data_IF_750061042467
#
_entry.id   IF_750061042467
#
_cell.length_a   1.000
_cell.length_b   1.000
_cell.length_c   1.000
_cell.angle_alpha   90.00
_cell.angle_beta   90.00
_cell.angle_gamma   90.00
#
_symmetry.space_group_name_H-M   'P 1'
#
loop_
_entity.id
_entity.type
_entity.pdbx_description
1 polymer ?
#
# COMPACT_ATOMS: atom_id res chain seq x y z
N UNK A 1 55.80 -3.28 68.02
CA UNK A 1 56.01 -2.28 68.91
C UNK A 1 55.89 -0.70 68.17
N UNK A 2 54.99 -0.36 68.12
CA UNK A 2 55.19 1.49 68.40
C UNK A 2 55.93 2.21 67.93
N UNK A 3 55.62 3.62 67.09
CA UNK A 3 54.54 4.52 68.13
C UNK A 3 54.34 5.39 67.02
N UNK A 4 52.93 6.46 66.95
CA UNK A 4 52.46 7.31 66.54
C UNK A 4 53.69 8.55 66.62
N UNK A 5 53.64 9.11 65.43
CA UNK A 5 54.35 10.53 65.21
C UNK A 5 52.99 11.63 64.33
N UNK A 6 51.92 12.50 65.21
CA UNK A 6 51.18 13.24 64.59
C UNK A 6 51.91 14.71 64.14
N UNK A 7 51.75 14.99 63.17
CA UNK A 7 52.59 16.58 63.23
C UNK A 7 51.07 17.18 62.29
N UNK A 8 50.51 17.85 62.96
CA UNK A 8 49.40 18.96 62.64
C UNK A 8 50.28 20.43 62.15
N UNK A 9 49.83 20.36 60.79
CA UNK A 9 49.82 22.17 60.60
C UNK A 9 48.66 22.47 60.24
N UNK A 10 47.66 22.96 60.10
CA UNK A 10 46.78 24.00 60.13
C UNK A 10 47.51 25.12 59.60
N UNK A 11 47.37 25.45 58.38
CA UNK A 11 46.54 27.09 58.42
C UNK A 11 46.89 27.34 56.85
N UNK A 12 45.56 28.23 56.87
CA UNK A 12 45.15 29.16 55.88
C UNK A 12 45.14 28.89 54.10
N UNK A 13 44.39 28.48 53.45
CA UNK A 13 44.12 29.52 51.81
C UNK A 13 42.94 28.81 51.43
N UNK A 14 41.48 29.65 51.81
CA UNK A 14 40.73 29.60 51.20
C UNK A 14 41.01 29.83 49.50
N UNK A 15 39.90 29.27 49.01
CA UNK A 15 40.21 29.20 47.06
C UNK A 15 39.19 27.99 46.44
N UNK A 16 38.18 27.55 47.30
CA UNK A 16 36.91 26.92 46.41
C UNK A 16 36.53 27.37 45.42
N UNK A 17 37.55 27.40 44.12
CA UNK A 17 36.77 28.10 42.92
C UNK A 17 36.27 26.96 42.23
N UNK A 18 34.75 26.68 42.42
CA UNK A 18 33.40 26.17 41.15
C UNK A 18 34.32 26.62 40.30
N UNK A 19 34.73 25.96 39.40
CA UNK A 19 34.56 26.04 38.04
C UNK A 19 33.45 25.35 37.17
N UNK A 20 32.64 26.09 37.46
CA UNK A 20 31.20 25.52 37.01
C UNK A 20 31.11 26.11 36.02
N UNK A 21 30.36 25.20 34.87
CA UNK A 21 29.53 25.02 33.89
C UNK A 21 29.61 26.51 33.04
N UNK A 22 30.10 26.77 32.52
CA UNK A 22 30.13 27.51 31.01
C UNK A 22 29.76 27.13 29.64
N UNK A 23 29.23 25.67 29.42
CA UNK A 23 28.98 25.17 28.31
C UNK A 23 27.63 26.05 28.30
N UNK A 24 28.02 27.43 27.69
CA UNK A 24 26.94 27.79 26.91
C UNK A 24 27.34 27.42 25.41
N UNK A 25 25.78 26.90 24.95
CA UNK A 25 25.46 26.49 23.65
C UNK A 25 25.25 27.81 23.50
N UNK A 26 26.28 28.30 22.85
CA UNK A 26 26.30 29.40 21.53
C UNK A 26 24.89 29.03 21.11
N UNK A 27 23.60 29.54 20.70
CA UNK A 27 23.01 29.05 19.63
C UNK A 27 23.62 30.58 18.55
N UNK A 28 24.37 29.48 17.71
CA UNK A 28 24.73 30.32 16.48
C UNK A 28 23.06 30.15 15.78
N UNK A 29 22.78 31.03 15.57
CA UNK A 29 21.60 30.83 14.99
C UNK A 29 22.24 30.28 13.22
N UNK A 30 22.17 28.81 13.03
CA UNK A 30 22.59 28.19 12.29
C UNK A 30 20.88 28.34 11.34
N UNK A 31 21.45 29.27 10.20
CA UNK A 31 20.02 28.95 9.14
C UNK A 31 19.55 28.04 9.26
N UNK A 32 17.96 27.70 9.78
CA UNK A 32 17.54 26.44 9.85
C UNK A 32 18.58 25.43 8.25
N UNK A 33 18.71 24.49 8.66
CA UNK A 33 18.72 23.20 8.09
C UNK A 33 17.87 22.94 6.77
N UNK A 34 18.30 23.32 5.62
CA UNK A 34 16.85 23.81 4.52
C UNK A 34 16.45 22.45 4.41
N UNK A 35 17.31 21.32 4.54
CA UNK A 35 16.80 20.15 4.44
C UNK A 35 15.35 19.53 5.11
N UNK A 36 15.09 20.43 6.66
CA UNK A 36 13.91 20.41 7.34
C UNK A 36 12.83 21.08 6.86
N UNK A 37 12.88 22.16 6.04
CA UNK A 37 11.50 22.75 5.95
C UNK A 37 10.92 22.09 4.72
N UNK A 38 9.36 22.33 5.47
CA UNK A 38 8.53 21.40 3.85
C UNK A 38 8.77 21.89 2.45
N UNK A 39 8.08 21.06 2.08
CA UNK A 39 8.13 21.15 0.24
C UNK A 39 6.82 22.11 -0.20
N UNK A 40 5.86 21.72 0.80
CA UNK A 40 4.46 22.55 0.45
C UNK A 40 3.55 23.17 1.99
N UNK A 41 2.77 24.60 1.88
CA UNK A 41 2.89 24.95 2.96
C UNK A 41 1.18 24.10 2.97
N UNK A 42 0.84 23.18 4.03
CA UNK A 42 -0.53 23.16 4.52
C UNK A 42 -1.29 24.52 4.79
N UNK A 43 -2.55 24.09 4.45
CA UNK A 43 -3.19 25.46 4.98
C UNK A 43 -4.19 24.65 5.96
N UNK A 44 -5.09 25.24 6.69
CA UNK A 44 -6.15 24.74 7.43
C UNK A 44 -6.70 23.65 7.46
N UNK A 45 -7.16 23.36 5.84
CA UNK A 45 -7.93 22.28 5.42
C UNK A 45 -7.20 20.99 5.11
N UNK A 46 -6.07 20.77 4.56
CA UNK A 46 -5.07 20.03 4.39
C UNK A 46 -4.47 20.03 5.92
N UNK A 47 -4.49 20.67 6.99
CA UNK A 47 -3.34 20.06 7.81
C UNK A 47 -4.25 18.91 8.34
N UNK A 48 -5.83 19.34 8.73
CA UNK A 48 -6.76 18.35 8.98
C UNK A 48 -7.30 16.83 8.56
N UNK A 49 -6.89 17.17 7.24
CA UNK A 49 -6.56 15.93 6.42
C UNK A 49 -5.37 15.12 6.68
N UNK A 50 -4.58 15.50 6.80
CA UNK A 50 -3.14 15.38 6.69
C UNK A 50 -2.75 14.47 7.92
N UNK A 51 -3.47 15.09 8.98
CA UNK A 51 -3.60 14.45 10.61
C UNK A 51 -4.19 13.43 10.65
N UNK A 52 -5.52 13.32 9.74
CA UNK A 52 -6.31 12.33 9.66
C UNK A 52 -5.58 11.08 9.11
N UNK A 53 -5.03 11.20 7.87
CA UNK A 53 -4.13 10.55 7.05
C UNK A 53 -3.12 9.75 8.01
N UNK A 54 -2.46 11.01 8.82
CA UNK A 54 -1.24 10.22 9.17
C UNK A 54 -1.98 9.09 10.16
N UNK A 55 -2.70 9.42 10.88
CA UNK A 55 -3.75 8.16 12.22
C UNK A 55 -3.45 6.92 11.70
N UNK A 56 -4.48 6.88 10.57
CA UNK A 56 -4.35 5.40 9.68
C UNK A 56 -3.45 5.18 9.38
N UNK A 57 -2.06 5.93 8.67
CA UNK A 57 -0.94 4.83 8.25
C UNK A 57 -0.51 4.90 9.79
N UNK A 58 -0.17 5.18 10.49
CA UNK A 58 0.39 4.59 11.93
C UNK A 58 -0.25 3.14 12.21
N UNK A 59 -1.43 2.94 12.54
CA UNK A 59 -2.43 1.67 12.52
C UNK A 59 -1.77 0.67 11.64
N UNK A 60 -1.71 1.23 9.94
CA UNK A 60 -1.02 0.47 9.35
C UNK A 60 0.13 -0.16 9.11
N UNK A 61 0.77 0.53 9.49
CA UNK A 61 2.19 -0.05 9.65
C UNK A 61 2.65 -0.83 10.96
N UNK A 62 1.70 -1.06 11.73
CA UNK A 62 1.75 -2.21 12.62
C UNK A 62 1.43 -3.61 11.86
N UNK A 63 0.85 -3.43 10.74
CA UNK A 63 0.62 -4.69 9.98
C UNK A 63 1.06 -5.00 8.80
N UNK A 64 1.59 -3.92 8.27
CA UNK A 64 1.85 -3.58 6.88
C UNK A 64 3.13 -4.88 6.43
N UNK A 65 3.48 -5.33 7.35
CA UNK A 65 4.72 -6.24 6.97
C UNK A 65 4.11 -7.89 6.33
N UNK A 66 2.50 -8.01 7.23
CA UNK A 66 2.44 -9.47 7.17
C UNK A 66 1.44 -9.09 5.34
N UNK A 67 1.00 -7.80 5.19
CA UNK A 67 0.22 -8.09 4.02
C UNK A 67 1.14 -7.62 3.12
N UNK A 68 2.51 -7.39 2.92
CA UNK A 68 3.00 -6.73 2.23
C UNK A 68 3.13 -5.83 1.44
N UNK A 69 2.33 -4.99 2.13
CA UNK A 69 1.87 -3.33 1.76
C UNK A 69 2.82 -2.07 1.97
N UNK A 70 3.81 -2.88 2.83
CA UNK A 70 4.66 -1.25 3.58
C UNK A 70 5.26 -0.55 2.58
N UNK A 71 5.29 -0.49 1.38
CA UNK A 71 6.05 -0.07 0.55
C UNK A 71 5.11 0.91 -0.03
N UNK A 72 3.70 1.16 0.01
CA UNK A 72 2.45 2.08 -0.15
C UNK A 72 2.54 2.61 1.26
N UNK A 73 2.92 1.95 2.36
CA UNK A 73 2.55 2.76 3.44
C UNK A 73 3.78 3.86 3.61
N UNK A 74 4.93 3.30 3.41
CA UNK A 74 6.20 4.18 3.65
C UNK A 74 5.54 5.41 2.72
N UNK A 75 6.02 4.96 1.37
CA UNK A 75 5.35 5.97 0.12
C UNK A 75 4.48 7.13 0.53
N UNK A 76 3.28 6.84 1.06
CA UNK A 76 2.28 7.78 1.87
C UNK A 76 2.66 8.21 2.86
N UNK A 77 3.36 7.82 3.34
CA UNK A 77 3.88 8.36 5.00
C UNK A 77 5.04 9.64 4.42
N UNK A 78 5.74 9.54 3.23
CA UNK A 78 6.56 10.49 2.65
C UNK A 78 5.74 11.54 2.07
N UNK A 79 4.64 11.11 1.53
CA UNK A 79 4.05 12.11 0.70
C UNK A 79 3.02 13.32 1.92
N UNK A 80 2.96 12.51 2.73
CA UNK A 80 2.42 13.18 4.08
C UNK A 80 3.33 14.20 4.81
N UNK A 81 4.33 13.83 4.97
CA UNK A 81 5.95 14.33 5.31
C UNK A 81 6.57 15.54 4.43
N UNK A 82 5.85 15.52 2.97
CA UNK A 82 6.61 16.69 2.30
C UNK A 82 5.50 18.06 2.49
N UNK A 83 4.51 17.90 3.16
CA UNK A 83 3.64 18.98 4.22
C UNK A 83 4.39 19.73 5.28
N UNK A 84 4.98 18.74 6.23
CA UNK A 84 5.54 19.18 7.30
C UNK A 84 7.48 19.06 7.66
N UNK A 85 8.37 18.25 6.73
CA UNK A 85 9.57 18.12 7.06
C UNK A 85 10.02 17.67 5.77
N UNK A 86 10.97 18.33 5.11
CA UNK A 86 11.37 17.48 3.69
C UNK A 86 12.57 16.52 4.06
N UNK A 87 13.14 16.48 5.32
CA UNK A 87 14.03 15.32 5.66
C UNK A 87 13.26 13.44 6.29
N UNK A 88 12.07 14.18 7.13
CA UNK A 88 11.33 12.94 7.49
C UNK A 88 10.76 12.75 6.21
N UNK A 89 10.02 13.30 5.09
CA UNK A 89 9.75 13.00 3.71
C UNK A 89 11.00 11.92 2.97
N UNK A 90 11.97 12.31 3.24
CA UNK A 90 13.06 11.83 2.42
C UNK A 90 13.63 10.85 3.05
N UNK A 91 13.73 10.36 4.20
CA UNK A 91 13.33 9.13 5.06
C UNK A 91 12.56 8.33 4.63
N UNK A 92 11.19 8.37 4.52
CA UNK A 92 10.11 7.72 4.45
C UNK A 92 10.14 7.40 2.91
N UNK A 93 10.76 7.81 2.18
CA UNK A 93 10.94 7.49 0.43
C UNK A 93 12.00 6.56 0.48
N UNK A 94 13.47 6.35 1.27
CA UNK A 94 13.88 5.72 1.49
C UNK A 94 13.33 4.25 1.95
N UNK A 95 12.64 4.57 3.07
CA UNK A 95 12.03 3.51 3.62
C UNK A 95 10.81 2.33 2.79
N UNK A 96 10.67 3.32 1.58
CA UNK A 96 9.40 2.57 0.45
C UNK A 96 10.37 2.13 -0.40
N UNK A 97 12.01 2.44 -0.83
CA UNK A 97 13.05 2.09 -1.75
C UNK A 97 13.53 0.70 -0.95
N UNK A 98 13.52 0.55 0.65
CA UNK A 98 14.30 -0.52 0.99
C UNK A 98 13.42 -1.37 1.62
N UNK A 99 12.12 -1.58 1.47
CA UNK A 99 11.09 -2.50 1.76
C UNK A 99 10.45 -2.84 0.71
N UNK A 100 10.59 -2.49 -0.60
CA UNK A 100 10.25 -2.92 -1.86
C UNK A 100 11.23 -1.69 -3.06
N UNK A 101 12.11 -2.33 -3.32
CA UNK A 101 13.09 -1.96 -4.58
C UNK A 101 13.01 -1.82 -5.50
N UNK A 102 12.09 -2.77 -6.09
CA UNK A 102 11.72 -3.06 -7.53
C UNK A 102 9.59 -2.83 -7.24
N UNK A 103 9.53 -2.15 -6.39
CA UNK A 103 7.95 -2.07 -5.80
C UNK A 103 7.47 -0.88 -6.84
N UNK A 104 6.15 -0.58 -7.30
CA UNK A 104 5.61 0.39 -7.59
C UNK A 104 6.00 2.07 -7.31
N UNK A 105 6.38 1.88 -6.58
CA UNK A 105 7.01 3.61 -5.78
C UNK A 105 8.66 3.73 -5.93
N UNK A 106 9.24 3.06 -6.53
CA UNK A 106 10.80 2.71 -5.94
C UNK A 106 11.18 3.69 -6.80
N UNK A 107 11.01 4.12 -7.56
CA UNK A 107 11.59 5.07 -8.98
C UNK A 107 11.15 6.41 -8.60
N UNK A 108 9.53 6.48 -8.23
CA UNK A 108 9.17 7.77 -7.83
C UNK A 108 9.80 8.54 -6.42
N UNK A 109 10.11 7.33 -5.62
CA UNK A 109 10.48 7.94 -3.99
C UNK A 109 11.86 7.97 -4.46
N UNK A 110 12.71 7.70 -5.49
CA UNK A 110 14.22 7.92 -5.97
C UNK A 110 14.58 9.35 -6.02
N UNK A 111 13.25 9.64 -7.42
CA UNK A 111 12.66 11.28 -7.67
C UNK A 111 12.68 12.03 -7.15
N UNK A 112 11.69 11.85 -5.91
CA UNK A 112 11.70 12.33 -4.45
C UNK A 112 12.94 13.08 -4.00
N UNK A 113 13.59 12.26 -3.46
CA UNK A 113 14.58 12.08 -2.43
C UNK A 113 15.68 13.05 -3.57
N UNK A 114 16.17 12.61 -4.78
CA UNK A 114 16.50 13.36 -5.41
C UNK A 114 16.39 15.13 -5.75
N UNK A 115 14.97 15.74 -5.92
CA UNK A 115 14.19 16.45 -5.96
C UNK A 115 14.63 17.60 -4.56
N UNK A 116 14.68 16.66 -3.14
CA UNK A 116 14.42 17.29 -1.55
C UNK A 116 16.08 17.71 -2.00
N UNK A 117 16.90 17.32 -2.24
CA UNK A 117 17.97 17.11 -2.12
C UNK A 117 19.00 18.31 -2.82
N UNK A 118 18.10 18.36 -3.78
CA UNK A 118 18.81 19.70 -5.32
C UNK A 118 18.38 20.67 -4.78
N UNK A 119 16.86 20.87 -4.25
CA UNK A 119 16.64 22.13 -3.67
C UNK A 119 17.06 22.80 -2.32
N UNK A 120 17.93 21.99 -1.75
CA UNK A 120 18.85 22.61 -0.60
C UNK A 120 19.91 23.07 -1.24
N UNK A 121 20.19 22.59 -2.22
CA UNK A 121 21.92 23.03 -3.09
C UNK A 121 21.70 24.15 -4.08
N UNK A 122 20.36 24.61 -4.59
CA UNK A 122 20.14 25.43 -5.43
C UNK A 122 19.09 26.54 -5.20
N UNK A 123 19.66 27.59 -5.11
CA UNK A 123 18.47 28.72 -5.26
C UNK A 123 18.11 28.92 -6.43
N UNK A 124 17.38 28.59 -6.40
CA UNK A 124 16.64 28.94 -8.19
C UNK A 124 15.90 30.07 -8.32
N UNK A 125 15.26 30.92 -9.28
CA UNK A 125 14.53 31.94 -9.48
C UNK A 125 13.02 31.51 -8.49
N UNK A 126 12.81 32.30 -7.58
CA UNK A 126 11.93 31.89 -6.43
C UNK A 126 10.14 32.09 -7.63
N UNK A 127 10.28 32.81 -8.46
CA UNK A 127 9.01 32.58 -9.08
C UNK A 127 8.58 31.18 -10.08
N UNK A 128 9.38 30.78 -11.03
CA UNK A 128 9.26 29.49 -11.67
C UNK A 128 8.99 28.46 -10.73
N UNK A 129 9.80 28.31 -9.65
CA UNK A 129 9.71 26.91 -8.78
C UNK A 129 8.48 27.33 -7.88
N UNK A 130 7.94 28.16 -8.28
CA UNK A 130 7.20 28.62 -6.98
C UNK A 130 5.65 27.85 -7.49
N UNK A 131 5.47 27.94 -8.93
CA UNK A 131 4.31 27.69 -9.80
C UNK A 131 4.61 26.43 -9.92
N UNK A 132 5.15 25.66 -10.14
CA UNK A 132 5.93 23.97 -10.05
C UNK A 132 5.59 23.66 -9.01
N UNK A 133 6.06 24.05 -7.71
CA UNK A 133 5.75 23.57 -6.55
C UNK A 133 3.94 23.72 -6.19
N UNK A 134 3.41 24.72 -6.96
CA UNK A 134 2.15 25.03 -6.30
C UNK A 134 0.70 23.93 -7.34
N UNK A 135 1.77 23.08 -8.86
CA UNK A 135 0.96 22.37 -9.16
C UNK A 135 1.21 20.79 -8.34
N UNK A 136 2.64 20.79 -7.98
CA UNK A 136 3.29 19.43 -7.40
C UNK A 136 1.84 19.11 -6.12
N UNK A 137 1.73 20.41 -5.72
CA UNK A 137 1.28 20.61 -4.25
C UNK A 137 -0.57 20.11 -4.47
N UNK A 138 -0.80 20.33 -5.69
CA UNK A 138 -1.52 19.68 -5.88
C UNK A 138 -2.57 18.44 -6.43
N UNK A 139 -1.29 18.00 -7.48
CA UNK A 139 -1.37 16.44 -7.35
C UNK A 139 -1.00 15.27 -6.50
N UNK A 140 -0.21 15.58 -5.11
CA UNK A 140 -0.13 15.24 -3.92
C UNK A 140 -0.98 14.94 -3.37
N UNK A 141 -1.73 16.15 -3.04
CA UNK A 141 -3.19 16.15 -2.65
C UNK A 141 -4.30 15.20 -2.83
N UNK A 142 -4.30 15.39 -4.35
CA UNK A 142 -5.36 14.45 -4.94
C UNK A 142 -4.97 13.16 -4.99
N UNK A 143 -3.50 12.69 -5.04
CA UNK A 143 -3.42 11.34 -5.49
C UNK A 143 -3.58 11.01 -3.69
N UNK A 144 -3.41 11.75 -2.42
CA UNK A 144 -3.35 11.20 -1.16
C UNK A 144 -4.46 10.65 -0.60
N UNK A 145 -5.98 11.99 -1.43
CA UNK A 145 -7.10 11.82 -1.41
C UNK A 145 -7.57 10.09 -1.87
N UNK A 146 -7.09 9.99 -3.37
CA UNK A 146 -7.55 8.79 -3.79
C UNK A 146 -6.76 7.76 -3.02
N UNK A 147 -5.56 7.58 -2.31
CA UNK A 147 -5.36 6.66 -1.31
C UNK A 147 -6.24 6.41 -0.55
N UNK A 148 -6.84 7.43 0.24
CA UNK A 148 -7.71 7.44 1.52
C UNK A 148 -8.99 6.63 0.95
N UNK A 149 -9.96 7.18 -0.24
CA UNK A 149 -10.62 6.33 -0.72
C UNK A 149 -10.51 5.25 -1.28
N UNK A 150 -9.69 4.74 -1.58
CA UNK A 150 -9.40 3.23 -1.71
C UNK A 150 -8.90 2.08 -0.90
N UNK A 151 -8.29 2.49 0.17
CA UNK A 151 -8.50 2.67 1.63
C UNK A 151 -9.64 2.10 2.00
N UNK A 152 -10.38 3.10 2.89
CA UNK A 152 -11.19 2.93 3.29
C UNK A 152 -12.67 1.94 2.29
N UNK A 153 -12.93 1.85 0.98
CA UNK A 153 -13.62 1.38 -0.03
C UNK A 153 -12.83 -0.18 0.27
N UNK A 154 -11.66 -0.60 0.39
CA UNK A 154 -10.88 -2.23 0.27
C UNK A 154 -12.07 -3.14 1.37
N UNK A 155 -12.34 -3.03 2.65
CA UNK A 155 -13.28 -4.11 2.93
C UNK A 155 -14.58 -3.69 2.56
N UNK A 156 -15.28 -3.08 1.97
CA UNK A 156 -16.90 -2.65 1.25
C UNK A 156 -16.39 -3.45 0.08
N UNK A 157 -15.34 -3.71 -0.81
CA UNK A 157 -15.44 -4.50 -1.99
C UNK A 157 -14.76 -5.44 -1.71
N UNK A 158 -14.00 -6.13 -1.29
CA UNK A 158 -13.84 -7.51 -0.54
C UNK A 158 -15.60 -8.03 -0.13
N UNK A 159 -16.36 -7.68 0.55
CA UNK A 159 -17.82 -7.98 1.17
C UNK A 159 -18.53 -8.18 -0.17
N UNK A 160 -18.74 -7.03 -1.12
CA UNK A 160 -19.37 -7.04 -1.94
C UNK A 160 -19.17 -7.89 -3.57
N UNK A 161 -17.45 -7.83 -3.56
CA UNK A 161 -17.04 -9.01 -4.30
C UNK A 161 -17.23 -10.41 -3.89
N UNK A 162 -16.76 -11.16 -2.16
CA UNK A 162 -17.38 -12.48 -2.07
C UNK A 162 -18.73 -12.76 -2.00
N UNK A 163 -19.98 -11.16 -1.83
CA UNK A 163 -21.28 -11.59 -1.87
C UNK A 163 -21.61 -11.76 -3.85
N UNK A 164 -20.93 -11.14 -4.36
CA UNK A 164 -21.49 -11.64 -5.49
C UNK A 164 -20.67 -12.66 -6.33
N UNK A 165 -19.92 -13.10 -5.81
CA UNK A 165 -18.97 -14.58 -6.08
C UNK A 165 -20.05 -15.78 -5.41
N UNK A 166 -20.51 -15.79 -4.15
CA UNK A 166 -21.42 -16.62 -3.40
C UNK A 166 -22.91 -16.54 -4.35
N UNK A 167 -23.20 -14.96 -5.36
CA UNK A 167 -24.31 -15.65 -5.84
C UNK A 167 -24.31 -16.02 -7.38
N UNK A 168 -23.22 -15.62 -7.58
CA UNK A 168 -22.77 -15.93 -9.40
C UNK A 168 -22.32 -17.08 -9.25
N UNK A 169 -21.72 -17.91 -8.81
CA UNK A 169 -21.64 -19.61 -8.76
C UNK A 169 -22.95 -20.58 -8.61
N UNK A 170 -23.78 -20.65 -7.83
CA UNK A 170 -24.75 -21.13 -7.41
C UNK A 170 -25.80 -21.14 -9.17
N UNK A 171 -25.54 -19.58 -9.61
CA UNK A 171 -26.64 -19.60 -10.85
C UNK A 171 -25.90 -20.42 -11.84
N UNK A 172 -24.49 -20.23 -12.27
CA UNK A 172 -23.72 -21.26 -13.09
C UNK A 172 -23.74 -22.20 -13.16
N UNK A 173 -23.83 -22.41 -11.95
CA UNK A 173 -24.25 -24.28 -11.50
C UNK A 173 -25.39 -25.00 -12.02
N UNK A 174 -26.45 -23.96 -11.45
CA UNK A 174 -27.59 -24.39 -12.38
C UNK A 174 -28.17 -24.31 -13.62
N UNK A 175 -27.32 -23.64 -14.39
CA UNK A 175 -27.39 -23.50 -15.56
C UNK A 175 -26.46 -24.70 -16.65
N UNK A 176 -25.66 -24.99 -15.90
CA UNK A 176 -24.72 -25.71 -16.43
C UNK A 176 -25.20 -27.43 -16.49
N UNK A 177 -26.14 -27.81 -15.17
CA UNK A 177 -27.09 -28.88 -15.36
C UNK A 177 -28.41 -28.56 -15.93
N UNK A 178 -28.84 -27.99 -16.38
CA UNK A 178 -30.29 -27.87 -17.11
C UNK A 178 -29.55 -27.98 -18.72
N UNK A 179 -28.51 -27.45 -19.00
CA UNK A 179 -27.44 -28.14 -19.95
C UNK A 179 -27.57 -29.33 -20.22
N UNK A 180 -26.53 -30.08 -19.31
CA UNK A 180 -26.04 -30.95 -19.05
C UNK A 180 -27.70 -32.38 -19.48
N UNK A 181 -29.02 -31.98 -18.96
CA UNK A 181 -30.00 -32.37 -18.85
C UNK A 181 -30.50 -32.09 -19.98
N UNK A 182 -30.70 -31.19 -20.76
CA UNK A 182 -30.95 -30.95 -22.05
C UNK A 182 -30.24 -31.92 -23.08
N UNK A 183 -28.86 -31.97 -23.14
CA UNK A 183 -28.06 -32.71 -23.91
C UNK A 183 -28.54 -33.87 -23.58
N UNK A 184 -28.43 -34.56 -22.61
CA UNK A 184 -29.19 -36.00 -22.08
C UNK A 184 -30.11 -36.80 -23.21
N UNK A 185 -31.28 -35.28 -22.67
CA UNK A 185 -32.42 -35.92 -23.47
C UNK A 185 -32.73 -35.89 -25.14
N UNK A 186 -31.59 -34.87 -25.98
CA UNK A 186 -31.63 -35.03 -27.38
C UNK A 186 -30.23 -36.13 -27.44
N UNK A 187 -29.88 -36.75 -26.83
CA UNK A 187 -28.94 -37.87 -27.26
C UNK A 187 -29.84 -39.13 -27.07
N UNK A 188 -30.71 -39.34 -26.35
CA UNK A 188 -31.79 -40.23 -26.24
C UNK A 188 -32.44 -39.76 -27.48
N UNK A 189 -33.18 -38.97 -27.78
CA UNK A 189 -33.74 -38.98 -28.63
C UNK A 189 -33.20 -39.40 -30.33
N UNK A 190 -31.96 -38.89 -30.33
CA UNK A 190 -31.03 -39.31 -31.49
C UNK A 190 -30.83 -40.89 -31.27
N UNK A 191 -30.53 -41.99 -29.86
CA UNK A 191 -30.83 -42.99 -30.49
C UNK A 191 -31.90 -43.94 -30.53
N UNK A 192 -33.18 -43.25 -30.05
CA UNK A 192 -34.37 -43.83 -30.48
C UNK A 192 -34.32 -43.35 -31.87
N UNK A 193 -34.07 -42.37 -32.86
CA UNK A 193 -34.29 -42.20 -33.78
C UNK A 193 -33.05 -43.06 -34.65
N UNK A 194 -32.17 -43.32 -34.30
CA UNK A 194 -31.16 -44.19 -35.11
C UNK A 194 -31.71 -45.77 -34.61
N UNK A 195 -32.55 -46.29 -33.79
CA UNK A 195 -33.39 -47.22 -33.43
C UNK A 195 -34.33 -47.82 -34.81
N UNK A 196 -34.84 -46.41 -34.53
CA UNK A 196 -36.05 -46.66 -35.67
C UNK A 196 -36.11 -47.09 -36.91
N UNK A 197 -34.60 -46.11 -37.54
CA UNK A 197 -34.20 -46.11 -38.60
C UNK A 197 -34.18 -47.46 -39.22
N UNK A 198 -32.87 -47.95 -38.15
CA UNK A 198 -32.24 -49.18 -38.37
C UNK A 198 -33.47 -50.88 -38.26
N UNK A 199 -34.44 -49.94 -37.60
CA UNK A 199 -35.72 -51.22 -37.99
C UNK A 199 -36.42 -51.08 -39.23
N UNK A 200 -36.54 -49.62 -39.11
CA UNK A 200 -36.82 -49.24 -40.70
C UNK A 200 -35.99 -50.10 -42.05
N UNK A 201 -35.21 -49.80 -42.11
CA UNK A 201 -34.32 -50.36 -42.99
C UNK A 201 -33.89 -51.96 -43.00
N UNK A 202 -34.42 -52.55 -41.92
CA UNK A 202 -34.45 -53.88 -41.17
C UNK A 202 -35.16 -54.89 -42.78
N UNK A 203 -34.56 -55.89 -44.14
CA UNK A 203 -35.31 -56.01 -45.25
C UNK A 203 -36.66 -57.21 -44.63
N UNK A 204 -37.37 -56.62 -44.87
CA UNK A 204 -38.74 -57.55 -44.45
C UNK A 204 -38.21 -59.11 -44.40
N UNK A 205 -37.77 -60.14 -43.25
CA UNK A 205 -38.05 -61.77 -43.57
C UNK A 205 -39.18 -61.46 -42.81
N UNK A 206 -40.26 -61.68 -43.45
CA UNK A 206 -41.52 -62.14 -43.18
C UNK A 206 -41.55 -63.47 -43.68
N UNK A 207 -41.46 -64.69 -43.12
CA UNK A 207 -42.07 -65.95 -43.47
C UNK A 207 -42.87 -66.57 -44.38
N UNK A 208 -43.04 -66.84 -45.97
CA UNK A 208 -44.14 -67.82 -46.41
C UNK A 208 -44.24 -68.40 -45.37
N UNK A 209 -45.97 -68.58 -44.90
CA UNK A 209 -46.40 -70.11 -44.38
C UNK A 209 -46.54 -70.98 -45.62
N UNK A 210 -46.22 -72.24 -45.72
CA UNK A 210 -46.36 -73.64 -46.64
C UNK A 210 -47.35 -74.39 -46.03
N UNK A 211 -48.84 -74.15 -45.70
CA UNK A 211 -49.59 -74.97 -45.62
C UNK A 211 -49.98 -75.72 -46.77
N UNK A 212 -49.79 -77.21 -46.13
CA UNK A 212 -50.36 -78.69 -46.78
C UNK A 212 -51.52 -78.72 -48.24
N UNK A 213 -50.83 -79.70 -48.84
CA UNK A 213 -51.88 -80.95 -49.98
C UNK A 213 -51.93 -80.45 -51.31
N UNK A 214 -51.66 -81.38 -51.91
CA UNK A 214 -52.68 -82.75 -52.79
C UNK A 214 -51.26 -83.61 -53.10
#
# INVERSE_FOLDING_TARGET
MTRRGIAMWFRYGSGLLMVGMLWGCATVNSPPLSGSAPLFQADATDTVFLQALQREQDALLSTCARQQSCDQVHFTRAMIALFKNGETAAISFQEAMTVAPKGPFADSSARWIQFLANRTAHSASADELNGAVAVMKGLVRTWLEQQRTASTSAPMRAVDAAKSQDRAVPTLRREIRTRDKRIAELTEQLSTLKQIDLEAHRPNKLSLPKTLSK
#
